data_IF_187640413188
#
_entry.id   IF_187640413188
#
_cell.length_a   1.000
_cell.length_b   1.000
_cell.length_c   1.000
_cell.angle_alpha   90.00
_cell.angle_beta   90.00
_cell.angle_gamma   90.00
#
_symmetry.space_group_name_H-M   'P 1'
#
loop_
_entity.id
_entity.type
_entity.pdbx_description
1 polymer ?
#
# COMPACT_ATOMS: atom_id res chain seq x y z
N UNK A 1 5.00 13.67 37.59
CA UNK A 1 5.04 13.17 35.57
C UNK A 1 4.38 14.33 35.24
N UNK A 2 4.93 15.15 33.97
CA UNK A 2 3.66 15.64 33.21
C UNK A 2 3.23 14.79 32.18
N UNK A 3 1.57 15.13 31.95
CA UNK A 3 1.25 14.23 30.62
C UNK A 3 2.23 14.32 29.74
N UNK A 4 3.10 15.03 29.27
CA UNK A 4 4.08 14.81 27.73
C UNK A 4 5.33 13.60 27.96
N UNK A 5 5.24 13.58 29.35
CA UNK A 5 6.11 12.05 29.51
C UNK A 5 5.24 10.99 29.61
N UNK A 6 4.06 10.97 30.08
CA UNK A 6 3.30 9.90 29.45
C UNK A 6 3.03 9.35 28.30
N UNK A 7 2.62 10.61 27.42
CA UNK A 7 2.80 10.56 26.13
C UNK A 7 3.96 9.61 25.36
N UNK A 8 5.09 10.32 25.48
CA UNK A 8 6.45 9.64 25.27
C UNK A 8 6.32 8.51 25.42
N UNK A 9 5.95 7.69 26.69
CA UNK A 9 6.07 6.49 27.23
C UNK A 9 5.38 5.63 26.75
N UNK A 10 3.98 5.69 26.35
CA UNK A 10 3.04 5.00 26.05
C UNK A 10 2.89 5.10 24.16
N UNK A 11 3.13 5.95 23.51
CA UNK A 11 3.65 6.19 22.22
C UNK A 11 4.84 5.56 21.21
N UNK A 12 6.25 5.92 22.38
CA UNK A 12 7.51 6.20 21.93
C UNK A 12 8.18 4.05 22.14
N UNK A 13 7.60 3.21 22.72
CA UNK A 13 8.04 2.28 23.12
C UNK A 13 7.31 0.84 22.71
N UNK A 14 6.43 1.13 22.06
CA UNK A 14 6.00 0.20 21.33
C UNK A 14 6.56 -0.37 19.35
N UNK A 15 7.16 -1.15 19.51
CA UNK A 15 7.91 -1.81 18.59
C UNK A 15 6.79 -2.01 17.79
N UNK A 16 7.00 -1.88 16.25
CA UNK A 16 6.11 -2.71 15.73
C UNK A 16 6.23 -4.28 15.77
N UNK A 17 4.81 -5.23 16.11
CA UNK A 17 4.66 -6.54 16.03
C UNK A 17 4.35 -6.63 14.39
N UNK A 18 4.53 -8.02 14.21
CA UNK A 18 3.89 -8.40 13.15
C UNK A 18 2.48 -8.71 13.72
N UNK A 19 1.71 -8.45 12.25
CA UNK A 19 0.48 -9.13 12.18
C UNK A 19 -0.07 -10.37 13.19
N UNK A 20 -1.73 -10.82 13.69
CA UNK A 20 -1.93 -11.67 13.93
C UNK A 20 -2.06 -12.45 13.10
N UNK A 21 -2.51 -13.86 12.70
CA UNK A 21 -2.62 -14.72 12.12
C UNK A 21 -3.59 -14.43 11.31
N UNK A 22 -3.64 -14.88 9.94
CA UNK A 22 -4.91 -14.02 9.23
C UNK A 22 -5.79 -15.22 9.51
N UNK A 23 -7.13 -15.32 9.79
CA UNK A 23 -8.29 -15.97 10.06
C UNK A 23 -8.35 -17.12 9.12
N UNK A 24 -8.68 -18.06 9.48
CA UNK A 24 -9.10 -19.47 8.18
C UNK A 24 -9.93 -19.10 7.49
N UNK A 25 -11.21 -18.65 8.02
CA UNK A 25 -12.61 -18.50 7.84
C UNK A 25 -12.35 -17.02 6.31
N UNK A 26 -11.47 -16.35 6.48
CA UNK A 26 -10.89 -15.53 5.63
C UNK A 26 -10.17 -15.74 4.45
N UNK A 27 -9.32 -16.43 4.84
CA UNK A 27 -8.00 -17.39 3.72
C UNK A 27 -9.76 -18.20 2.88
N UNK A 28 -10.42 -19.24 3.40
CA UNK A 28 -10.99 -19.83 2.79
C UNK A 28 -12.26 -19.03 1.56
N UNK A 29 -12.82 -17.75 2.24
CA UNK A 29 -13.42 -17.06 1.58
C UNK A 29 -12.97 -16.32 0.16
N UNK A 30 -11.43 -16.02 0.64
CA UNK A 30 -10.98 -15.72 -0.41
C UNK A 30 -10.31 -16.66 -1.83
N UNK A 31 -10.09 -17.67 -1.35
CA UNK A 31 -10.00 -18.66 -2.35
C UNK A 31 -11.41 -19.48 -3.12
N UNK A 32 -12.53 -19.28 -2.34
CA UNK A 32 -13.65 -19.46 -3.22
C UNK A 32 -14.22 -18.00 -3.94
N UNK A 33 -13.66 -17.62 -3.60
CA UNK A 33 -13.50 -15.87 -4.67
C UNK A 33 -12.90 -16.11 -5.78
N UNK A 34 -11.64 -16.39 -5.75
CA UNK A 34 -10.78 -16.76 -6.57
C UNK A 34 -11.49 -17.81 -7.72
N UNK A 35 -11.63 -18.46 -7.25
CA UNK A 35 -12.46 -19.77 -7.90
C UNK A 35 -13.10 -19.37 -8.85
N UNK A 36 -14.08 -18.52 -8.37
CA UNK A 36 -15.50 -17.80 -9.26
C UNK A 36 -14.48 -16.62 -10.14
N UNK A 37 -13.82 -16.19 -9.73
CA UNK A 37 -13.19 -15.43 -10.52
C UNK A 37 -12.15 -16.39 -11.70
N UNK A 38 -11.80 -16.87 -11.46
CA UNK A 38 -11.06 -17.75 -12.19
C UNK A 38 -12.36 -18.55 -13.56
N UNK A 39 -13.58 -18.87 -12.87
CA UNK A 39 -14.90 -19.39 -13.91
C UNK A 39 -15.11 -18.06 -14.46
N UNK A 40 -15.04 -16.86 -14.01
CA UNK A 40 -15.45 -15.85 -14.94
C UNK A 40 -14.52 -15.64 -16.48
N UNK A 41 -13.12 -15.72 -15.85
CA UNK A 41 -12.03 -15.79 -16.91
C UNK A 41 -12.33 -16.86 -17.89
N UNK A 42 -12.63 -18.32 -17.43
CA UNK A 42 -13.32 -19.09 -18.39
C UNK A 42 -13.77 -19.01 -19.36
N UNK A 43 -15.28 -18.06 -19.40
CA UNK A 43 -16.06 -18.20 -19.94
C UNK A 43 -15.23 -16.28 -20.59
N UNK A 44 -14.69 -16.41 -20.52
CA UNK A 44 -14.32 -15.29 -21.97
C UNK A 44 -14.58 -16.34 -23.03
N UNK A 45 -14.90 -14.93 -24.00
CA UNK A 45 -14.91 -15.22 -25.45
C UNK A 45 -13.45 -14.14 -26.11
N UNK A 46 -13.15 -14.65 -27.00
CA UNK A 46 -12.20 -14.32 -28.01
C UNK A 46 -10.44 -14.71 -27.85
N UNK A 47 -9.60 -14.82 -28.60
CA UNK A 47 -8.56 -14.73 -28.12
C UNK A 47 -7.31 -14.44 -27.99
N UNK A 48 -8.17 -13.04 -27.29
CA UNK A 48 -6.98 -11.96 -26.09
C UNK A 48 -7.87 -11.96 -25.25
N UNK A 49 -6.58 -12.00 -23.84
CA UNK A 49 -7.39 -11.53 -22.70
C UNK A 49 -8.65 -9.50 -22.55
N UNK A 50 -9.52 -9.99 -21.89
CA UNK A 50 -10.71 -8.98 -22.31
C UNK A 50 -10.14 -8.63 -20.68
N UNK A 51 -9.33 -7.22 -20.74
CA UNK A 51 -9.16 -6.65 -19.27
C UNK A 51 -10.49 -5.89 -18.67
N UNK A 52 -11.45 -5.94 -19.45
CA UNK A 52 -12.66 -5.29 -18.50
C UNK A 52 -13.16 -6.40 -17.37
N UNK A 53 -12.67 -7.69 -17.72
CA UNK A 53 -12.88 -8.63 -16.74
C UNK A 53 -12.80 -8.37 -15.44
N UNK A 54 -11.24 -7.09 -15.51
CA UNK A 54 -11.49 -6.43 -13.74
C UNK A 54 -12.84 -6.04 -13.46
N UNK A 55 -13.68 -5.42 -14.09
CA UNK A 55 -14.90 -5.12 -13.66
C UNK A 55 -16.20 -5.57 -13.67
N UNK A 56 -15.86 -7.08 -13.85
CA UNK A 56 -16.72 -8.20 -13.92
C UNK A 56 -17.13 -8.46 -12.09
N UNK A 57 -18.61 -8.68 -11.61
CA UNK A 57 -18.82 -8.62 -10.03
C UNK A 57 -17.73 -9.88 -9.37
N UNK A 58 -17.62 -10.84 -10.23
CA UNK A 58 -16.60 -11.60 -9.58
C UNK A 58 -15.14 -11.34 -9.39
N UNK A 59 -14.63 -10.53 -10.30
CA UNK A 59 -13.34 -10.26 -10.19
C UNK A 59 -13.61 -9.08 -9.09
N UNK A 60 -14.51 -8.15 -9.11
CA UNK A 60 -14.85 -7.21 -7.78
C UNK A 60 -14.87 -7.83 -6.58
N UNK A 61 -15.78 -8.73 -6.54
CA UNK A 61 -15.78 -9.58 -5.16
C UNK A 61 -14.72 -10.03 -4.55
N UNK A 62 -13.41 -10.58 -5.30
CA UNK A 62 -12.21 -10.94 -5.05
C UNK A 62 -11.82 -10.08 -4.53
N UNK A 63 -11.54 -8.99 -5.26
CA UNK A 63 -10.88 -7.35 -5.18
C UNK A 63 -10.96 -7.16 -3.56
N UNK A 64 -12.25 -7.25 -3.30
CA UNK A 64 -13.25 -6.36 -2.32
C UNK A 64 -13.10 -7.99 -1.03
N UNK A 65 -13.19 -9.14 -1.50
CA UNK A 65 -12.51 -9.82 -0.34
C UNK A 65 -11.30 -9.40 -0.03
N UNK A 66 -9.97 -9.18 -0.89
CA UNK A 66 -8.40 -9.45 -0.50
C UNK A 66 -8.17 -8.16 0.21
N UNK A 67 -9.57 -6.91 -0.42
CA UNK A 67 -9.26 -5.68 0.76
C UNK A 67 -9.62 -5.79 1.71
N UNK A 68 -10.46 -6.23 2.08
CA UNK A 68 -10.88 -6.69 3.47
C UNK A 68 -9.91 -7.44 4.77
N UNK A 69 -9.09 -8.61 3.71
CA UNK A 69 -8.23 -9.33 3.92
C UNK A 69 -7.25 -8.38 4.31
N UNK A 70 -6.84 -7.40 4.02
CA UNK A 70 -5.48 -6.37 4.24
C UNK A 70 -6.20 -5.45 5.04
N UNK A 71 -7.30 -4.88 5.27
CA UNK A 71 -7.95 -3.87 6.30
C UNK A 71 -7.62 -4.28 7.32
N UNK A 72 -8.49 -5.66 7.38
CA UNK A 72 -8.22 -6.12 8.70
C UNK A 72 -7.46 -6.40 9.80
N UNK A 73 -5.98 -6.48 9.44
CA UNK A 73 -4.71 -5.90 9.66
C UNK A 73 -4.79 -4.90 10.86
N UNK A 74 -5.22 -3.87 10.06
CA UNK A 74 -5.12 -2.81 11.13
C UNK A 74 -6.47 -1.90 12.03
N UNK A 75 -7.21 -2.82 12.08
CA UNK A 75 -8.71 -2.24 12.07
C UNK A 75 -8.46 -1.14 13.66
N UNK A 76 -8.05 -2.24 14.68
CA UNK A 76 -7.26 -1.50 15.71
C UNK A 76 -6.45 -0.20 16.19
N UNK A 77 -5.76 0.12 15.04
CA UNK A 77 -4.64 1.14 14.91
C UNK A 77 -5.82 2.22 14.40
N UNK A 78 -5.48 3.42 16.04
CA UNK A 78 -6.14 4.62 16.24
C UNK A 78 -5.36 5.48 14.77
N UNK A 79 -5.97 6.24 14.43
CA UNK A 79 -6.10 6.95 13.21
C UNK A 79 -7.17 8.01 12.35
N UNK A 80 -7.10 8.48 12.05
CA UNK A 80 -8.29 9.49 11.64
C UNK A 80 -9.57 8.65 10.61
N UNK A 81 -10.32 9.08 10.20
CA UNK A 81 -11.35 8.29 9.57
C UNK A 81 -10.80 9.13 7.81
N UNK A 82 -10.69 9.90 7.62
CA UNK A 82 -9.70 10.34 6.23
C UNK A 82 -8.28 9.63 5.82
N UNK A 83 -7.58 9.20 7.27
CA UNK A 83 -6.47 8.64 7.14
C UNK A 83 -6.89 7.30 6.71
N UNK A 84 -7.83 6.82 7.21
CA UNK A 84 -8.18 4.67 7.55
C UNK A 84 -8.99 5.12 5.79
N UNK A 85 -9.75 5.96 5.78
CA UNK A 85 -10.30 5.94 4.14
C UNK A 85 -9.39 5.68 3.04
N UNK A 86 -8.20 6.46 3.07
CA UNK A 86 -6.99 6.92 2.27
C UNK A 86 -6.47 5.35 2.21
N UNK A 87 -6.42 4.73 3.36
CA UNK A 87 -5.38 3.44 3.22
C UNK A 87 -5.90 2.07 2.67
N UNK A 88 -7.15 2.12 3.84
CA UNK A 88 -8.39 1.00 2.49
C UNK A 88 -8.36 1.29 0.82
N UNK A 89 -8.56 2.77 0.64
CA UNK A 89 -8.43 3.20 -0.82
C UNK A 89 -7.21 2.15 -1.46
N UNK A 90 -6.26 2.59 -1.10
CA UNK A 90 -5.05 2.02 -1.21
C UNK A 90 -4.91 0.58 -1.32
N UNK A 91 -5.25 -0.19 -0.21
CA UNK A 91 -5.15 -1.24 -0.70
C UNK A 91 -6.45 -2.23 -1.39
N UNK A 92 -7.77 -1.31 -1.59
CA UNK A 92 -8.55 -1.75 -2.70
C UNK A 92 -7.36 -1.31 -4.37
N UNK A 93 -6.92 -0.43 -4.65
CA UNK A 93 -6.00 -0.29 -6.07
C UNK A 93 -4.85 -1.42 -5.78
N UNK A 94 -3.66 -1.85 -4.62
CA UNK A 94 -3.22 -2.79 -5.06
C UNK A 94 -3.82 -4.00 -5.18
N UNK A 95 -4.81 -4.72 -4.54
CA UNK A 95 -5.96 -5.77 -4.54
C UNK A 95 -6.24 -5.71 -6.19
N UNK A 96 -6.53 -4.98 -6.66
CA UNK A 96 -6.88 -4.48 -8.54
C UNK A 96 -5.71 -5.13 -9.24
N UNK A 97 -4.67 -4.12 -8.96
CA UNK A 97 -3.53 -4.26 -9.56
C UNK A 97 -3.06 -5.80 -9.69
N UNK A 98 -3.01 -6.63 -8.22
CA UNK A 98 -2.72 -7.82 -7.94
C UNK A 98 -3.70 -8.72 -8.88
N UNK A 99 -5.16 -8.66 -8.73
CA UNK A 99 -6.23 -9.72 -9.68
C UNK A 99 -5.61 -9.64 -10.93
N UNK A 100 -5.15 -8.20 -11.37
CA UNK A 100 -5.14 -8.09 -13.03
C UNK A 100 -3.85 -9.08 -13.03
N UNK A 101 -2.86 -9.19 -12.42
CA UNK A 101 -1.63 -10.18 -12.17
C UNK A 101 -2.48 -11.35 -12.26
N UNK A 102 -2.82 -12.04 -11.76
CA UNK A 102 -3.27 -13.24 -11.72
C UNK A 102 -4.06 -13.46 -12.40
N UNK A 103 -5.04 -12.83 -12.97
CA UNK A 103 -5.35 -13.01 -14.06
C UNK A 103 -5.51 -12.99 -15.31
N UNK A 104 -3.80 -12.60 -15.77
CA UNK A 104 -3.05 -12.50 -16.90
C UNK A 104 -2.29 -12.91 -16.74
N UNK A 105 -1.61 -14.08 -15.34
CA UNK A 105 -1.17 -15.27 -15.56
C UNK A 105 -1.82 -16.66 -15.98
N UNK A 106 -3.24 -16.03 -15.33
CA UNK A 106 -3.92 -17.38 -15.46
C UNK A 106 -4.64 -17.65 -17.14
N UNK A 107 -4.76 -16.61 -18.02
CA UNK A 107 -4.96 -16.70 -18.99
C UNK A 107 -4.61 -17.37 -19.93
N UNK A 108 -3.60 -17.55 -20.08
CA UNK A 108 -2.55 -18.37 -20.95
C UNK A 108 -3.20 -19.93 -20.44
N UNK A 109 -3.04 -20.82 -19.77
CA UNK A 109 -3.78 -21.36 -18.76
C UNK A 109 -4.90 -22.19 -19.46
N UNK A 110 -5.59 -21.82 -20.33
CA UNK A 110 -7.04 -21.86 -20.57
C UNK A 110 -6.98 -22.73 -22.14
N UNK A 111 -5.69 -22.42 -22.66
CA UNK A 111 -5.64 -23.74 -24.04
C UNK A 111 -4.32 -24.37 -23.57
N UNK A 112 -5.07 -25.96 -23.83
CA UNK A 112 -3.79 -26.86 -24.11
C UNK A 112 -2.51 -26.84 -25.13
N UNK A 113 -2.06 -27.46 -25.12
CA UNK A 113 -0.26 -27.75 -25.62
C UNK A 113 -1.48 -27.85 -27.60
N UNK A 114 -2.25 -28.02 -27.80
CA UNK A 114 -2.76 -28.36 -29.08
C UNK A 114 -3.79 -26.80 -29.59
N UNK A 115 -3.74 -25.94 -28.26
CA UNK A 115 -4.52 -24.58 -28.71
C UNK A 115 -5.98 -25.00 -28.59
N UNK A 116 -6.21 -26.40 -27.98
CA UNK A 116 -7.60 -26.42 -27.76
C UNK A 116 -8.37 -26.11 -26.21
N UNK A 117 -9.21 -25.90 -26.32
CA UNK A 117 -9.67 -25.06 -24.76
C UNK A 117 -9.98 -26.48 -23.64
N UNK A 118 -9.00 -25.78 -23.03
CA UNK A 118 -8.98 -26.83 -21.45
C UNK A 118 -11.02 -27.11 -21.27
N UNK A 119 -11.29 -28.26 -20.50
CA UNK A 119 -11.78 -28.26 -19.31
C UNK A 119 -12.49 -27.33 -18.32
N UNK A 120 -12.85 -26.87 -17.65
CA UNK A 120 -13.01 -26.03 -16.63
C UNK A 120 -12.46 -26.81 -15.41
N UNK A 121 -12.31 -27.66 -15.16
CA UNK A 121 -11.61 -28.55 -14.34
C UNK A 121 -9.96 -28.74 -13.75
N UNK A 122 -9.78 -29.09 -15.72
CA UNK A 122 -8.44 -28.81 -15.87
C UNK A 122 -7.64 -27.62 -15.87
N UNK A 123 -8.43 -26.65 -16.49
CA UNK A 123 -8.03 -25.03 -15.95
C UNK A 123 -7.68 -24.59 -14.85
N UNK A 124 -9.00 -25.11 -13.96
CA UNK A 124 -9.14 -24.93 -12.54
C UNK A 124 -7.98 -25.60 -11.77
N UNK A 125 -7.30 -26.62 -11.87
CA UNK A 125 -6.07 -27.65 -11.55
C UNK A 125 -5.12 -26.76 -12.19
N UNK A 126 -4.60 -26.07 -13.35
CA UNK A 126 -3.49 -25.56 -13.77
C UNK A 126 -3.13 -24.50 -13.01
N UNK A 127 -4.68 -23.36 -12.89
CA UNK A 127 -4.21 -22.10 -12.06
C UNK A 127 -4.09 -22.33 -10.48
N UNK A 128 -4.26 -23.50 -9.95
CA UNK A 128 -4.45 -23.63 -8.03
C UNK A 128 -3.00 -23.04 -7.97
N UNK A 129 -1.78 -23.51 -8.75
CA UNK A 129 -0.29 -22.81 -8.31
C UNK A 129 -0.50 -21.46 -7.84
N UNK A 130 -1.24 -21.10 -8.87
CA UNK A 130 -1.51 -18.82 -8.99
C UNK A 130 -1.80 -18.58 -7.87
N UNK A 131 -2.96 -19.45 -7.36
CA UNK A 131 -3.63 -19.10 -6.02
C UNK A 131 -2.66 -19.49 -4.68
N UNK A 132 -2.15 -20.75 -4.26
CA UNK A 132 -1.38 -20.34 -3.71
C UNK A 132 0.17 -19.95 -3.65
N UNK A 133 0.39 -19.62 -4.72
CA UNK A 133 1.77 -18.67 -4.77
C UNK A 133 1.32 -17.33 -4.18
N UNK A 134 -0.12 -16.55 -4.76
CA UNK A 134 -0.46 -15.50 -4.18
C UNK A 134 -1.32 -15.11 -3.29
N UNK A 135 -2.22 -15.65 -2.80
CA UNK A 135 -3.05 -16.00 -2.06
C UNK A 135 -2.91 -16.75 -1.13
N UNK A 136 -2.02 -17.21 -0.76
CA UNK A 136 -1.52 -18.17 0.37
C UNK A 136 0.06 -17.49 1.17
N UNK A 137 1.22 -17.84 0.03
CA UNK A 137 2.60 -17.66 0.34
C UNK A 137 2.85 -16.21 0.70
N UNK A 138 2.20 -14.97 -0.13
CA UNK A 138 2.38 -13.64 -0.35
C UNK A 138 1.43 -12.89 0.40
N UNK A 139 0.66 -13.56 0.68
CA UNK A 139 -0.66 -12.84 1.57
C UNK A 139 -0.21 -12.65 2.65
N UNK A 140 0.45 -13.41 3.69
CA UNK A 140 1.02 -12.97 5.48
C UNK A 140 2.01 -12.04 4.92
N UNK A 141 2.99 -11.97 4.08
CA UNK A 141 3.65 -10.65 3.65
C UNK A 141 3.24 -9.45 3.65
N UNK A 142 1.98 -9.35 3.16
CA UNK A 142 1.02 -8.12 2.35
C UNK A 142 0.11 -7.90 3.45
N UNK A 143 0.44 -8.44 4.20
CA UNK A 143 -0.61 -8.50 5.50
C UNK A 143 -0.29 -7.74 6.54
N UNK A 144 1.00 -8.46 6.94
CA UNK A 144 1.81 -7.68 7.62
C UNK A 144 3.07 -6.39 7.28
N UNK A 145 2.88 -6.07 6.09
CA UNK A 145 3.32 -4.73 5.76
C UNK A 145 2.21 -3.76 5.62
N UNK A 146 1.30 -3.93 5.41
CA UNK A 146 0.20 -3.06 5.66
C UNK A 146 -0.08 -2.93 6.80
N UNK A 147 -0.24 -3.55 7.65
CA UNK A 147 -0.25 -3.47 9.25
C UNK A 147 0.69 -2.34 9.67
N UNK A 148 2.28 -2.78 9.38
CA UNK A 148 3.20 -2.13 9.84
C UNK A 148 2.80 -0.57 9.00
N UNK A 149 2.39 -0.63 8.07
CA UNK A 149 2.80 0.77 7.14
C UNK A 149 1.23 1.27 7.70
N UNK A 150 0.12 0.96 7.94
CA UNK A 150 -0.92 1.60 9.23
C UNK A 150 -0.52 2.40 10.04
N UNK A 151 -0.06 1.52 10.66
CA UNK A 151 0.97 1.87 12.55
C UNK A 151 2.08 3.13 12.26
N UNK A 152 2.51 3.01 11.38
CA UNK A 152 3.64 4.10 10.99
C UNK A 152 2.75 5.41 10.31
N UNK A 153 1.96 5.27 9.17
CA UNK A 153 0.41 6.38 9.05
C UNK A 153 0.01 7.07 10.67
N UNK A 154 -0.29 6.13 11.32
CA UNK A 154 -1.06 6.70 12.67
C UNK A 154 -0.06 7.47 13.07
N UNK A 155 1.25 7.09 13.18
CA UNK A 155 2.20 8.09 13.99
C UNK A 155 2.36 8.94 13.46
N UNK A 156 2.89 8.86 12.15
CA UNK A 156 2.86 10.13 11.25
C UNK A 156 1.93 10.91 11.06
N UNK A 157 0.54 10.92 11.68
CA UNK A 157 -0.44 11.85 11.67
C UNK A 157 -0.52 12.28 12.86
N UNK A 158 -0.23 11.81 13.89
CA UNK A 158 0.50 12.38 15.65
C UNK A 158 1.85 13.31 15.41
N UNK A 159 2.99 12.48 14.94
CA UNK A 159 3.77 13.90 14.66
C UNK A 159 3.83 14.82 14.13
N UNK A 160 2.98 15.30 13.11
CA UNK A 160 2.63 16.30 12.32
C UNK A 160 1.84 17.26 13.20
N UNK A 161 0.89 16.82 14.24
CA UNK A 161 0.39 17.89 14.91
C UNK A 161 1.26 18.23 15.93
N UNK A 162 2.63 17.66 16.69
CA UNK A 162 3.72 18.25 17.23
C UNK A 162 4.57 19.36 16.37
N UNK A 163 4.63 18.55 15.11
CA UNK A 163 5.61 19.69 13.80
C UNK A 163 7.17 19.49 14.59
N UNK A 164 8.33 20.32 14.32
CA UNK A 164 9.11 20.33 14.27
C UNK A 164 10.09 20.48 16.25
N UNK A 165 9.14 20.39 17.36
CA UNK A 165 9.10 20.64 18.24
C UNK A 165 10.28 19.23 18.84
N UNK A 166 10.32 18.62 18.17
CA UNK A 166 10.80 17.48 18.64
C UNK A 166 11.36 16.85 17.45
N UNK A 167 12.78 15.88 17.55
CA UNK A 167 13.36 14.90 16.38
C UNK A 167 12.74 13.84 16.70
N UNK A 168 12.33 13.25 15.14
CA UNK A 168 12.13 11.62 14.79
C UNK A 168 13.95 10.77 15.08
N UNK A 169 13.11 9.85 15.43
CA UNK A 169 14.36 8.72 15.64
C UNK A 169 13.97 7.47 15.35
N UNK A 170 15.07 6.56 14.15
CA UNK A 170 14.71 6.08 13.68
C UNK A 170 14.62 4.39 14.90
N UNK A 171 14.10 3.34 14.89
CA UNK A 171 14.32 2.44 15.78
C UNK A 171 14.21 0.70 15.22
N UNK A 172 15.10 0.14 15.75
CA UNK A 172 15.06 -1.29 15.11
C UNK A 172 14.86 -2.08 16.32
N UNK A 173 14.11 -3.42 16.47
CA UNK A 173 14.08 -4.19 17.38
C UNK A 173 14.81 -4.55 18.35
N UNK A 174 16.43 -4.71 17.89
CA UNK A 174 17.26 -4.95 18.74
C UNK A 174 17.42 -6.62 18.61
N UNK A 175 16.73 -7.09 18.12
CA UNK A 175 16.73 -8.76 17.98
C UNK A 175 17.57 -9.37 16.55
N UNK A 176 17.70 -10.62 16.61
CA UNK A 176 18.62 -11.65 15.69
C UNK A 176 17.80 -11.39 14.10
N UNK A 177 16.32 -10.66 14.08
CA UNK A 177 15.73 -10.97 12.94
C UNK A 177 15.75 -9.54 12.43
N UNK A 178 16.39 -8.77 12.85
CA UNK A 178 16.91 -7.24 12.32
C UNK A 178 17.53 -7.46 11.30
N UNK A 179 17.89 -7.12 9.93
CA UNK A 179 18.24 -7.33 9.29
C UNK A 179 19.59 -6.12 9.27
N UNK A 180 20.58 -6.88 8.75
CA UNK A 180 22.09 -6.07 9.37
C UNK A 180 22.24 -4.47 8.70
N UNK A 181 21.50 -4.63 7.40
CA UNK A 181 21.51 -3.60 6.76
C UNK A 181 20.28 -2.40 7.46
N UNK A 182 19.56 -2.52 7.73
CA UNK A 182 18.56 -2.02 8.51
C UNK A 182 19.18 -0.97 10.22
N UNK A 183 19.88 -2.08 10.56
CA UNK A 183 20.46 -2.00 11.96
C UNK A 183 21.38 -0.27 12.02
N UNK A 184 22.06 -0.36 10.53
CA UNK A 184 22.81 0.68 10.55
C UNK A 184 21.96 2.02 11.07
N UNK A 185 20.42 1.83 10.44
CA UNK A 185 19.69 3.28 10.85
C UNK A 185 19.10 3.45 12.17
N UNK A 186 19.67 2.75 12.97
CA UNK A 186 19.40 2.49 14.68
C UNK A 186 19.47 3.77 14.94
N UNK A 187 18.63 4.74 15.58
CA UNK A 187 19.12 5.86 16.31
C UNK A 187 19.19 6.95 15.34
N UNK A 188 19.11 6.54 14.04
CA UNK A 188 19.30 7.91 13.31
C UNK A 188 17.84 9.07 13.49
N UNK A 189 18.55 10.27 14.15
CA UNK A 189 17.79 11.56 14.73
C UNK A 189 17.68 12.54 13.99
N UNK A 190 16.43 12.73 13.31
CA UNK A 190 16.14 14.17 12.27
C UNK A 190 15.09 14.74 12.81
N UNK A 191 15.01 15.96 12.08
CA UNK A 191 13.48 16.72 12.40
C UNK A 191 12.30 16.35 11.61
N UNK A 192 11.36 16.23 11.73
CA UNK A 192 10.50 15.79 10.66
C UNK A 192 10.06 16.27 9.79
N UNK A 193 10.94 17.43 9.01
CA UNK A 193 10.77 17.66 7.79
C UNK A 193 11.69 17.57 7.14
N UNK A 194 12.58 16.95 7.93
CA UNK A 194 13.96 16.34 7.12
C UNK A 194 13.41 15.37 5.96
N UNK A 195 14.25 15.24 4.51
CA UNK A 195 14.09 14.87 3.54
C UNK A 195 14.30 13.40 3.45
N UNK A 196 15.11 12.87 4.61
CA UNK A 196 15.53 11.37 4.84
C UNK A 196 13.61 11.00 4.71
N UNK A 197 13.06 11.31 5.59
CA UNK A 197 11.61 10.51 5.63
C UNK A 197 10.73 10.13 4.73
N UNK A 198 11.04 10.77 3.60
CA UNK A 198 10.47 10.39 2.56
C UNK A 198 10.45 9.46 1.30
N UNK A 199 11.92 9.00 1.72
CA UNK A 199 12.57 6.89 1.30
C UNK A 199 12.78 5.95 2.17
N UNK A 200 13.09 6.81 3.38
CA UNK A 200 13.71 6.23 4.62
C UNK A 200 12.72 5.52 5.85
N UNK A 201 11.33 6.27 5.87
CA UNK A 201 10.17 5.77 7.34
C UNK A 201 9.92 4.64 7.22
N UNK A 202 9.71 3.87 7.82
CA UNK A 202 9.57 2.42 7.83
C UNK A 202 8.29 2.03 7.46
N UNK A 203 7.81 1.05 7.07
CA UNK A 203 8.51 -0.44 6.77
C UNK A 203 9.20 -0.37 5.63
N UNK A 204 10.78 -0.69 5.90
CA UNK A 204 11.38 -0.82 4.40
C UNK A 204 11.66 -2.05 4.00
N UNK A 205 10.95 -3.08 4.16
CA UNK A 205 10.87 -4.19 3.29
C UNK A 205 9.68 -4.99 4.09
N UNK A 206 9.35 -6.16 3.23
CA UNK A 206 8.32 -7.32 3.85
C UNK A 206 9.16 -7.88 5.34
N UNK A 207 7.71 -7.99 6.29
CA UNK A 207 7.58 -8.48 7.80
C UNK A 207 8.94 -7.30 8.43
N UNK A 208 9.17 -6.33 7.91
CA UNK A 208 10.34 -4.92 8.79
C UNK A 208 8.93 -4.47 9.34
N UNK A 209 9.94 -4.73 10.80
CA UNK A 209 9.40 -4.32 11.87
C UNK A 209 10.43 -3.10 12.98
N UNK A 210 10.72 -2.39 12.32
CA UNK A 210 11.24 -0.99 12.37
C UNK A 210 10.25 0.17 12.53
N UNK A 211 10.61 0.94 13.48
CA UNK A 211 9.38 1.90 14.10
C UNK A 211 10.54 3.64 13.89
N UNK A 212 9.40 4.66 14.15
CA UNK A 212 10.14 5.68 14.17
C UNK A 212 9.37 5.97 15.82
N UNK A 213 10.36 6.73 16.95
CA UNK A 213 9.58 7.34 18.03
C UNK A 213 9.87 9.22 17.93
N UNK A 214 9.33 9.72 18.43
CA UNK A 214 9.70 11.39 18.94
C UNK A 214 10.57 11.33 20.20
N UNK A 215 11.36 11.92 19.89
CA UNK A 215 12.75 12.51 20.82
C UNK A 215 12.89 13.76 21.13
N UNK A 216 13.51 14.35 22.48
CA UNK A 216 13.35 15.79 22.91
C UNK A 216 14.89 16.23 22.33
N UNK A 217 14.53 17.22 21.41
CA UNK A 217 15.53 17.70 20.73
C UNK A 217 16.72 18.00 22.12
N UNK A 218 16.53 18.60 22.94
CA UNK A 218 17.70 19.18 24.33
C UNK A 218 18.56 17.60 24.72
N UNK A 219 17.98 16.27 24.31
CA UNK A 219 18.48 15.42 24.97
C UNK A 219 19.13 14.31 23.67
N UNK A 220 19.48 14.69 22.73
CA UNK A 220 19.42 13.74 21.35
C UNK A 220 20.24 15.26 20.15
N UNK A 221 21.01 14.93 20.10
CA UNK A 221 21.63 15.41 18.68
C UNK A 221 21.45 14.81 17.49
N UNK A 222 20.78 16.02 16.65
CA UNK A 222 20.97 15.35 15.06
C UNK A 222 21.65 14.51 14.30
N UNK A 223 21.38 13.39 13.71
CA UNK A 223 22.29 13.09 12.73
C UNK A 223 22.80 13.92 11.61
N UNK A 224 23.77 14.25 10.72
CA UNK A 224 24.51 14.52 10.13
C UNK A 224 23.16 14.52 8.37
N UNK A 225 22.49 15.12 8.07
CA UNK A 225 21.81 14.85 6.85
C UNK A 225 22.39 14.17 6.10
N UNK A 226 23.90 14.66 5.31
CA UNK A 226 24.24 13.62 4.62
C UNK A 226 24.52 12.29 4.88
N UNK A 227 24.93 12.06 6.48
CA UNK A 227 25.34 10.73 7.05
C UNK A 227 23.80 9.93 7.12
N UNK A 228 22.91 10.32 7.02
CA UNK A 228 21.65 9.82 7.38
C UNK A 228 21.76 9.24 6.34
N UNK A 229 20.91 10.17 5.16
CA UNK A 229 20.94 9.93 3.37
C UNK A 229 21.81 8.85 3.27
N UNK A 230 23.03 8.58 3.62
CA UNK A 230 24.37 7.31 3.13
C UNK A 230 23.89 6.28 3.62
N UNK A 231 23.76 6.54 5.09
CA UNK A 231 22.86 5.07 5.71
C UNK A 231 21.57 4.48 5.25
N UNK A 232 20.59 5.18 4.81
CA UNK A 232 19.80 5.42 4.04
C UNK A 232 19.73 4.51 3.17
N UNK A 233 20.66 4.55 2.13
CA UNK A 233 20.84 4.37 0.80
C UNK A 233 21.68 2.77 0.66
N UNK A 234 22.62 2.52 1.89
CA UNK A 234 23.28 1.64 2.00
C UNK A 234 21.89 0.39 2.86
N UNK A 235 21.07 0.96 3.86
CA UNK A 235 20.14 0.44 3.91
C UNK A 235 18.99 -0.11 3.11
N UNK A 236 18.88 0.56 2.02
CA UNK A 236 17.73 -0.25 0.92
C UNK A 236 18.77 -0.14 -0.55
N UNK A 237 19.75 -0.90 -0.16
CA UNK A 237 20.83 -1.56 -1.68
C UNK A 237 20.18 -3.03 -1.48
N UNK A 238 19.58 -3.30 -1.27
CA UNK A 238 19.26 -4.52 -2.20
C UNK A 238 17.38 -4.35 -2.40
N UNK A 239 16.96 -3.24 -2.35
CA UNK A 239 15.61 -2.87 -2.79
C UNK A 239 15.99 -2.39 -4.00
N UNK A 240 16.61 -2.76 -5.21
CA UNK A 240 17.14 -2.47 -6.45
C UNK A 240 16.08 -1.71 -7.21
N UNK A 241 14.90 -2.11 -6.85
CA UNK A 241 13.56 -1.50 -7.63
C UNK A 241 12.67 -0.27 -6.67
N UNK A 242 13.30 -0.10 -5.40
CA UNK A 242 12.93 1.18 -5.13
C UNK A 242 11.32 1.41 -4.32
N UNK A 243 10.85 -0.57 -4.09
CA UNK A 243 9.57 -0.55 -4.18
C UNK A 243 9.54 0.46 -2.22
N UNK A 244 9.96 0.12 -1.23
CA UNK A 244 10.08 0.38 0.30
C UNK A 244 10.61 1.60 0.52
N UNK A 245 11.05 2.61 -1.00
CA UNK A 245 11.02 3.99 -0.79
C UNK A 245 9.97 4.99 -0.67
N UNK A 246 9.20 4.60 0.44
CA UNK A 246 8.14 5.58 0.42
C UNK A 246 7.84 6.16 1.81
N UNK A 247 6.88 6.80 2.46
CA UNK A 247 6.52 7.31 3.83
C UNK A 247 4.99 7.08 3.76
N UNK A 248 4.28 5.84 4.53
CA UNK A 248 3.09 5.54 4.21
C UNK A 248 1.89 6.92 5.19
N UNK A 249 2.72 7.54 6.12
CA UNK A 249 1.87 8.87 6.75
C UNK A 249 1.78 9.77 5.69
N UNK A 250 2.79 9.87 5.00
CA UNK A 250 3.03 11.53 4.10
C UNK A 250 2.08 10.70 3.07
N UNK A 251 2.23 9.88 1.75
CA UNK A 251 1.12 9.41 0.83
C UNK A 251 0.38 8.86 1.52
N UNK A 252 -0.09 8.83 2.42
CA UNK A 252 -1.83 7.92 3.09
C UNK A 252 -1.56 6.88 2.29
N UNK A 253 -0.73 5.86 2.12
CA UNK A 253 -0.39 4.81 1.74
C UNK A 253 -0.25 3.86 2.19
N UNK A 254 -0.77 2.40 2.17
CA UNK A 254 -0.57 1.15 3.04
C UNK A 254 0.69 0.73 2.05
N UNK A 255 0.09 0.67 0.78
CA UNK A 255 1.35 -0.18 -0.35
C UNK A 255 1.98 1.11 -1.26
N UNK A 256 3.10 1.55 -2.04
CA UNK A 256 3.55 2.57 -2.77
C UNK A 256 2.74 1.96 -4.07
N UNK A 257 2.62 2.91 -4.85
CA UNK A 257 1.75 2.85 -6.50
C UNK A 257 3.12 2.23 -7.24
N UNK A 258 4.27 2.27 -7.19
CA UNK A 258 5.32 1.14 -7.53
C UNK A 258 5.40 0.03 -6.34
N UNK A 259 4.87 -0.97 -6.65
CA UNK A 259 4.86 -2.04 -5.79
C UNK A 259 4.88 -3.93 -6.86
N UNK A 260 5.08 -4.41 -6.46
CA UNK A 260 5.32 -5.58 -7.24
C UNK A 260 4.48 -6.00 -8.32
N UNK A 261 3.05 -5.90 -8.54
CA UNK A 261 1.89 -5.79 -9.41
C UNK A 261 2.47 -4.87 -10.37
N UNK A 262 2.79 -3.76 -10.19
CA UNK A 262 2.84 -2.45 -11.30
C UNK A 262 4.08 -2.41 -11.93
N UNK A 263 5.36 -2.50 -11.08
CA UNK A 263 6.76 -3.05 -11.57
C UNK A 263 7.11 -3.10 -12.29
N UNK A 264 6.71 -4.33 -12.88
CA UNK A 264 6.90 -5.46 -13.81
C UNK A 264 6.38 -4.89 -15.24
N UNK A 265 5.85 -4.18 -15.20
CA UNK A 265 4.28 -3.97 -16.10
C UNK A 265 4.62 -2.69 -16.88
N UNK A 266 4.55 -1.20 -16.07
CA UNK A 266 4.55 0.21 -15.97
C UNK A 266 5.99 0.27 -16.02
N UNK A 267 5.67 1.14 -17.96
CA UNK A 267 7.24 1.88 -18.57
C UNK A 267 6.68 3.00 -18.21
N UNK A 268 5.43 4.27 -18.57
CA UNK A 268 5.41 5.49 -18.92
C UNK A 268 4.58 5.56 -17.83
N UNK A 269 4.04 5.21 -17.25
CA UNK A 269 3.35 6.56 -16.09
C UNK A 269 4.55 7.18 -14.80
N UNK A 270 3.99 8.02 -14.18
CA UNK A 270 4.60 9.25 -13.84
C UNK A 270 5.00 8.62 -12.33
N UNK A 271 4.81 7.08 -12.24
CA UNK A 271 5.32 6.35 -10.91
C UNK A 271 6.49 5.64 -11.24
N UNK A 272 6.67 5.10 -12.41
CA UNK A 272 7.85 4.60 -12.93
C UNK A 272 8.57 5.79 -13.78
N UNK A 273 8.60 6.63 -14.25
CA UNK A 273 9.55 7.60 -14.62
C UNK A 273 10.33 8.16 -13.56
N UNK A 274 12.09 7.49 -14.02
CA UNK A 274 12.53 7.72 -13.06
C UNK A 274 13.45 6.59 -12.14
N UNK A 275 12.26 5.28 -11.81
CA UNK A 275 12.67 4.45 -11.68
C UNK A 275 12.81 3.25 -11.90
N UNK A 276 13.75 2.87 -13.06
CA UNK A 276 14.31 1.53 -13.56
C UNK A 276 13.91 1.34 -14.67
N UNK A 277 14.39 0.86 -15.47
CA UNK A 277 14.28 -0.57 -16.57
C UNK A 277 14.01 -1.68 -16.37
N UNK A 278 12.29 -1.44 -16.37
CA UNK A 278 11.34 -3.11 -15.95
C UNK A 278 11.95 -3.88 -17.03
N UNK A 279 12.11 -5.22 -16.21
CA UNK A 279 11.74 -6.24 -17.15
C UNK A 279 10.96 -6.37 -18.38
N UNK A 280 11.39 -6.54 -19.18
CA UNK A 280 10.44 -7.09 -20.17
C UNK A 280 9.16 -7.62 -19.96
N UNK A 281 7.91 -8.02 -19.82
CA UNK A 281 6.64 -8.50 -19.67
C UNK A 281 5.71 -8.74 -20.08
N UNK A 282 5.73 -10.13 -20.15
CA UNK A 282 4.35 -10.82 -21.39
C UNK A 282 3.20 -10.16 -21.50
N UNK A 283 3.15 -8.71 -20.85
CA UNK A 283 1.50 -8.01 -20.92
C UNK A 283 2.51 -6.72 -21.81
N UNK A 284 1.55 -6.29 -22.57
CA UNK A 284 1.57 -5.09 -23.92
C UNK A 284 1.69 -3.71 -22.60
N UNK A 285 2.52 -2.87 -22.66
CA UNK A 285 2.45 -1.57 -21.81
C UNK A 285 1.28 -0.71 -21.80
N UNK A 286 0.71 -0.90 -22.41
CA UNK A 286 -0.61 -0.30 -22.93
C UNK A 286 -1.99 -0.73 -21.90
N UNK A 287 -1.72 -2.35 -21.71
CA UNK A 287 -2.84 -2.71 -21.26
C UNK A 287 -2.53 -2.88 -19.53
N UNK A 288 -1.41 -2.22 -19.05
CA UNK A 288 -1.23 -2.37 -18.12
C UNK A 288 -2.07 -0.99 -17.43
N UNK A 289 -1.51 -0.30 -18.03
CA UNK A 289 -2.15 1.28 -18.00
C UNK A 289 -3.50 1.65 -18.14
N UNK A 290 -4.29 0.48 -19.24
CA UNK A 290 -5.72 0.16 -19.14
C UNK A 290 -6.26 -0.20 -17.92
N UNK A 291 -5.28 -1.46 -17.31
CA UNK A 291 -5.92 -2.09 -15.98
C UNK A 291 -5.86 -1.26 -15.22
N UNK A 292 -4.81 -0.32 -14.69
CA UNK A 292 -4.41 1.10 -13.91
C UNK A 292 -5.52 1.69 -13.87
N UNK A 293 -6.34 2.34 -14.71
CA UNK A 293 -7.22 2.98 -15.00
C UNK A 293 -8.54 2.34 -14.98
N UNK A 294 -8.66 1.24 -15.37
CA UNK A 294 -9.96 0.64 -14.64
C UNK A 294 -10.04 0.22 -12.99
N UNK A 295 -8.81 0.17 -12.13
CA UNK A 295 -8.97 -0.22 -10.94
C UNK A 295 -8.85 0.84 -10.70
N UNK A 296 -8.78 2.04 -11.06
CA UNK A 296 -8.79 3.26 -9.99
C UNK A 296 -10.35 4.09 -10.44
N UNK A 297 -10.42 3.66 -10.89
CA UNK A 297 -12.39 3.98 -11.88
C UNK A 297 -13.28 3.19 -10.59
N UNK A 298 -13.11 1.99 -10.84
CA UNK A 298 -13.71 1.28 -9.79
C UNK A 298 -13.47 1.60 -8.48
N UNK A 299 -12.24 1.87 -8.10
CA UNK A 299 -11.82 2.46 -6.34
C UNK A 299 -12.56 3.68 -6.18
N UNK A 300 -12.70 4.80 -7.23
CA UNK A 300 -13.47 5.55 -7.08
C UNK A 300 -15.09 5.56 -6.94
N UNK A 301 -15.52 4.41 -7.11
CA UNK A 301 -17.22 4.14 -7.17
C UNK A 301 -17.60 3.51 -5.95
N UNK A 302 -16.07 3.36 -5.44
CA UNK A 302 -16.24 2.76 -3.85
C UNK A 302 -16.75 3.86 -3.03
N UNK A 303 -18.05 3.17 -2.25
CA UNK A 303 -18.41 4.73 -0.97
C UNK A 303 -17.28 3.99 0.20
N UNK A 304 -16.58 5.54 0.22
CA UNK A 304 -15.57 4.93 1.76
C UNK A 304 -16.19 5.44 3.25
N UNK A 305 -17.34 5.41 2.84
CA UNK A 305 -17.99 5.46 4.19
C UNK A 305 -19.45 4.59 4.60
N UNK A 306 -19.82 3.52 5.33
CA UNK A 306 -21.14 3.13 5.54
C UNK A 306 -22.57 3.76 5.57
N UNK A 307 -22.25 5.58 5.65
CA UNK A 307 -22.88 6.68 6.02
C UNK A 307 -23.44 7.38 4.53
N UNK A 308 -22.31 7.63 4.18
CA UNK A 308 -22.31 8.65 2.51
C UNK A 308 -21.63 7.89 1.49
N UNK A 309 -23.18 7.63 0.63
CA UNK A 309 -22.13 7.43 -1.30
C UNK A 309 -21.54 8.59 -1.84
N UNK A 310 -20.50 8.67 -1.40
CA UNK A 310 -19.56 10.10 -1.58
C UNK A 310 -18.81 9.23 -2.42
N UNK A 311 -18.21 9.21 -3.26
CA UNK A 311 -17.18 9.38 -4.58
C UNK A 311 -16.20 10.45 -4.60
N UNK A 312 -15.37 9.84 -4.48
CA UNK A 312 -14.20 10.37 -4.53
C UNK A 312 -14.41 12.21 -5.71
N UNK A 313 -14.73 11.15 -6.85
CA UNK A 313 -15.36 12.76 -8.07
C UNK A 313 -16.56 13.77 -7.45
N UNK A 314 -17.53 12.72 -6.19
CA UNK A 314 -18.59 13.19 -5.70
C UNK A 314 -17.46 14.39 -4.72
N UNK A 315 -16.74 13.90 -3.60
CA UNK A 315 -15.74 15.13 -2.90
C UNK A 315 -15.41 16.18 -3.75
N UNK A 316 -14.77 15.78 -4.66
CA UNK A 316 -14.00 16.92 -5.82
C UNK A 316 -15.09 18.10 -5.78
N UNK A 317 -16.17 17.74 -6.12
CA UNK A 317 -17.14 17.90 -6.94
C UNK A 317 -17.70 19.17 -5.58
N UNK A 318 -17.69 18.59 -4.66
CA UNK A 318 -18.15 19.42 -3.73
C UNK A 318 -17.20 20.28 -2.54
N UNK A 319 -15.63 19.85 -2.82
CA UNK A 319 -14.81 21.10 -2.54
C UNK A 319 -14.50 22.19 -3.39
N UNK A 320 -15.18 21.93 -4.79
CA UNK A 320 -15.35 23.21 -5.78
C UNK A 320 -16.61 23.91 -5.47
N UNK A 321 -17.27 23.99 -4.49
CA UNK A 321 -18.07 24.78 -4.06
C UNK A 321 -17.79 25.58 -3.56
N UNK A 322 -18.29 26.56 -3.36
CA UNK A 322 -17.86 28.19 -3.03
C UNK A 322 -18.10 28.33 -1.13
N UNK A 323 -19.18 27.63 -1.01
CA UNK A 323 -19.38 27.05 0.35
C UNK A 323 -18.23 26.70 1.13
N UNK A 324 -17.85 25.78 0.30
CA UNK A 324 -17.01 24.59 1.28
C UNK A 324 -15.29 25.10 1.32
N UNK A 325 -14.60 26.43 0.38
CA UNK A 325 -13.61 27.21 0.67
C UNK A 325 -13.65 27.51 1.74
N UNK A 326 -14.49 28.27 2.67
CA UNK A 326 -14.39 28.35 3.81
C UNK A 326 -13.91 27.55 4.90
N UNK A 327 -14.39 26.07 4.78
CA UNK A 327 -14.16 25.43 5.56
C UNK A 327 -12.92 24.77 5.68
N UNK A 328 -12.44 24.59 4.02
CA UNK A 328 -10.85 23.91 3.24
C UNK A 328 -9.94 24.86 4.16
N UNK A 329 -10.13 26.44 4.32
CA UNK A 329 -9.38 27.39 4.98
C UNK A 329 -9.47 27.50 6.35
N UNK A 330 -10.93 26.66 7.12
CA UNK A 330 -10.65 26.87 8.19
C UNK A 330 -10.13 25.98 9.07
N UNK A 331 -9.72 24.32 8.29
CA UNK A 331 -9.01 23.38 9.17
C UNK A 331 -8.04 23.25 8.85
N UNK A 332 -6.97 23.98 7.37
CA UNK A 332 -5.96 23.72 6.75
C UNK A 332 -5.21 24.76 6.75
N UNK A 333 -5.37 26.12 7.74
CA UNK A 333 -5.18 27.51 8.05
C UNK A 333 -4.59 28.17 6.92
N UNK A 334 -4.55 27.40 5.86
CA UNK A 334 -4.16 28.70 4.33
C UNK A 334 -5.18 29.09 3.99
N UNK A 335 -4.75 30.35 4.36
CA UNK A 335 -5.51 31.65 4.27
C UNK A 335 -5.81 32.47 2.82
N UNK A 336 -6.75 31.52 1.69
CA UNK A 336 -7.56 32.54 0.77
C UNK A 336 -6.43 31.75 -0.57
N UNK A 337 -5.67 30.73 -1.00
CA UNK A 337 -5.68 29.97 -2.01
C UNK A 337 -6.66 28.75 -2.44
N UNK A 338 -7.09 28.57 -2.87
CA UNK A 338 -7.93 27.74 -3.46
C UNK A 338 -6.58 26.90 -4.16
N UNK A 339 -6.72 25.80 -3.87
CA UNK A 339 -5.40 24.64 -4.68
C UNK A 339 -6.12 24.41 -5.98
N UNK A 340 -5.85 25.31 -7.07
CA UNK A 340 -6.42 24.80 -8.36
C UNK A 340 -5.54 23.54 -8.95
N UNK A 341 -6.62 22.68 -9.09
CA UNK A 341 -5.57 21.59 -9.59
C UNK A 341 -5.37 22.20 -11.24
N UNK A 342 -4.30 22.00 -11.22
CA UNK A 342 -3.79 22.20 -12.68
C UNK A 342 -3.78 20.55 -13.47
#
# INVERSE_FOLDING_TARGET
MGLHQRYATILGNKTLTLAAPIKDELREELRKKFAKMMSALFKQKGANFDINIIASDEAQDFINTHTSVLDSSFQKVEMSDLMRQRLTRSNYIFSGMKTFHELNEAFPSLLDENGNKKTFERFLNDVRKIDETYNSNYLRAEYNFVQASAEMAAKWEKFMEDGDHYYLQYRTQHDDKVRPEHASLDRVTLPPSDSFWESYYPPNGWNCRCTVVQVLKRKYEPTPHDEAMSLGEEALQTDKKGIFRFNSGKEQKTVPDYNPYTIKRCRDCDIAKGKLNLEKAPVADNQLCEACKLVHKCANAHTYSGKTKLTFEDRDAILAKPLNKQYFTKYTGIKGKVLQHE
#
